data_IF_805341920408
#
_entry.id   IF_805341920408
#
_cell.length_a   1.000
_cell.length_b   1.000
_cell.length_c   1.000
_cell.angle_alpha   90.00
_cell.angle_beta   90.00
_cell.angle_gamma   90.00
#
_symmetry.space_group_name_H-M   'P 1'
#
loop_
_entity.id
_entity.type
_entity.pdbx_description
1 polymer ?
#
# COMPACT_ATOMS: atom_id res chain seq x y z
N UNK A 1 -7.98 -22.69 -28.62
CA UNK A 1 -7.31 -21.69 -27.86
C UNK A 1 -7.62 -20.07 -27.79
N UNK A 2 -8.66 -20.20 -26.78
CA UNK A 2 -9.50 -19.02 -26.29
C UNK A 2 -9.30 -18.16 -24.87
N UNK A 3 -8.96 -16.48 -24.96
CA UNK A 3 -8.08 -16.29 -23.84
C UNK A 3 -9.74 -15.66 -23.50
N UNK A 4 -10.19 -16.02 -22.68
CA UNK A 4 -11.56 -15.04 -22.64
C UNK A 4 -11.05 -13.89 -21.50
N UNK A 5 -10.95 -12.55 -22.65
CA UNK A 5 -10.47 -11.42 -21.89
C UNK A 5 -11.87 -11.05 -20.57
N UNK A 6 -11.69 -11.10 -19.60
CA UNK A 6 -12.55 -10.90 -18.28
C UNK A 6 -13.19 -9.07 -18.67
N UNK A 7 -13.96 -9.07 -18.73
CA UNK A 7 -14.70 -7.93 -18.79
C UNK A 7 -14.29 -6.88 -17.53
N UNK A 8 -14.41 -5.40 -18.01
CA UNK A 8 -13.66 -4.58 -16.49
C UNK A 8 -13.95 -3.92 -15.60
N UNK A 9 -15.53 -4.55 -15.58
CA UNK A 9 -16.23 -3.78 -14.38
C UNK A 9 -15.87 -5.33 -13.01
N UNK A 10 -15.59 -6.68 -13.57
CA UNK A 10 -15.52 -7.80 -12.46
C UNK A 10 -13.54 -7.58 -12.42
N UNK A 11 -12.90 -6.93 -12.96
CA UNK A 11 -11.44 -6.78 -12.70
C UNK A 11 -11.67 -5.55 -10.92
N UNK A 12 -12.20 -4.83 -11.42
CA UNK A 12 -12.26 -2.99 -10.48
C UNK A 12 -13.08 -3.86 -9.08
N UNK A 13 -14.26 -4.76 -8.81
CA UNK A 13 -15.33 -4.87 -7.94
C UNK A 13 -14.62 -6.26 -7.29
N UNK A 14 -14.56 -5.86 -5.69
CA UNK A 14 -13.99 -6.72 -4.57
C UNK A 14 -15.41 -7.27 -4.49
N UNK A 15 -15.98 -8.05 -5.47
CA UNK A 15 -17.38 -8.60 -5.15
C UNK A 15 -17.48 -9.81 -4.10
N UNK A 16 -18.87 -9.80 -3.69
CA UNK A 16 -19.31 -10.94 -2.23
C UNK A 16 -18.62 -12.69 -3.13
N UNK A 17 -17.97 -12.57 -4.21
CA UNK A 17 -17.71 -13.82 -4.73
C UNK A 17 -16.13 -13.86 -5.47
N UNK A 18 -15.00 -14.06 -4.73
CA UNK A 18 -13.73 -14.26 -5.47
C UNK A 18 -14.01 -15.55 -6.02
N UNK A 19 -12.92 -15.60 -7.34
CA UNK A 19 -12.35 -16.81 -8.14
C UNK A 19 -11.06 -16.52 -7.62
N UNK A 20 -10.55 -17.81 -7.32
CA UNK A 20 -9.07 -18.12 -6.95
C UNK A 20 -8.67 -19.11 -7.87
N UNK A 21 -7.43 -18.91 -8.00
CA UNK A 21 -5.95 -20.13 -8.67
C UNK A 21 -5.67 -21.21 -7.82
N UNK A 22 -6.38 -22.82 -7.33
CA UNK A 22 -5.56 -23.35 -7.00
C UNK A 22 -4.68 -24.11 -7.55
N UNK A 23 -3.69 -24.44 -6.79
CA UNK A 23 -2.39 -25.51 -7.04
C UNK A 23 -1.80 -26.34 -5.99
N UNK A 24 -1.53 -27.68 -6.17
CA UNK A 24 -0.88 -28.72 -5.16
C UNK A 24 0.28 -28.77 -5.11
N UNK A 25 1.24 -28.07 -4.47
CA UNK A 25 2.64 -28.14 -4.25
C UNK A 25 3.48 -28.52 -3.45
N UNK A 26 4.64 -29.11 -3.34
CA UNK A 26 4.98 -29.65 -2.80
C UNK A 26 6.31 -28.92 -1.96
N UNK A 27 6.08 -28.46 -0.65
CA UNK A 27 6.91 -27.71 -0.16
C UNK A 27 7.59 -28.42 1.23
N UNK A 28 8.76 -28.44 1.46
CA UNK A 28 9.41 -28.74 2.88
C UNK A 28 9.33 -30.48 2.76
N UNK A 29 9.29 -31.16 1.81
CA UNK A 29 8.46 -32.57 1.72
C UNK A 29 7.21 -32.67 1.94
N UNK A 30 5.97 -31.64 2.12
CA UNK A 30 4.70 -32.01 2.71
C UNK A 30 4.13 -31.28 1.54
N UNK A 31 2.71 -31.68 1.03
CA UNK A 31 1.93 -31.08 0.19
C UNK A 31 0.79 -30.09 0.65
N UNK A 32 1.08 -29.01 0.02
CA UNK A 32 0.02 -27.77 0.16
C UNK A 32 -0.77 -27.36 -0.60
N UNK A 33 -1.98 -27.28 -0.79
CA UNK A 33 -3.26 -26.61 -0.84
C UNK A 33 -2.93 -25.26 -1.19
N UNK A 34 -2.50 -24.35 -2.23
CA UNK A 34 -2.05 -23.09 -2.72
C UNK A 34 -2.98 -22.58 -3.62
N UNK A 35 -3.61 -21.39 -2.94
CA UNK A 35 -4.99 -20.69 -3.09
C UNK A 35 -4.10 -19.51 -3.96
N UNK A 36 -3.79 -18.81 -4.69
CA UNK A 36 -3.39 -17.64 -5.20
C UNK A 36 -4.68 -16.59 -5.96
N UNK A 37 -4.27 -14.91 -6.27
CA UNK A 37 -5.72 -14.46 -6.84
C UNK A 37 -5.15 -14.38 -8.25
N UNK A 38 -6.27 -14.53 -9.50
CA UNK A 38 -6.62 -14.95 -10.88
C UNK A 38 -5.45 -13.85 -11.47
N UNK A 39 -4.80 -14.04 -12.77
CA UNK A 39 -4.74 -12.98 -13.50
C UNK A 39 -5.86 -12.48 -13.86
N UNK A 40 -5.38 -10.88 -14.11
CA UNK A 40 -6.85 -9.82 -14.07
C UNK A 40 -7.56 -9.29 -12.37
N UNK A 41 -7.01 -9.85 -11.52
CA UNK A 41 -7.19 -9.04 -10.36
C UNK A 41 -6.43 -7.75 -10.64
N UNK A 42 -7.20 -6.34 -9.97
CA UNK A 42 -6.41 -5.05 -9.67
C UNK A 42 -6.05 -4.41 -8.80
N UNK A 43 -6.15 -5.65 -7.28
CA UNK A 43 -5.41 -5.06 -6.41
C UNK A 43 -3.99 -5.25 -6.59
N UNK A 44 -2.86 -4.67 -5.87
CA UNK A 44 -1.69 -4.28 -5.70
C UNK A 44 -0.87 -4.41 -4.80
N UNK A 45 0.04 -4.95 -3.77
CA UNK A 45 0.34 -5.03 -2.48
C UNK A 45 1.62 -4.43 -2.80
N UNK A 46 2.02 -4.25 -1.88
CA UNK A 46 3.59 -4.38 -1.04
C UNK A 46 4.06 -4.57 0.73
N UNK A 47 5.29 -4.97 0.75
CA UNK A 47 5.52 -4.74 1.86
C UNK A 47 6.86 -4.60 2.38
N UNK A 48 7.34 -3.98 3.71
CA UNK A 48 8.11 -3.41 3.96
C UNK A 48 8.20 -3.79 5.81
N UNK A 49 9.27 -3.46 6.33
CA UNK A 49 9.51 -3.46 7.46
C UNK A 49 9.95 -2.23 7.88
N UNK A 50 8.97 -1.84 9.36
CA UNK A 50 9.08 -0.26 9.56
C UNK A 50 8.60 -0.53 10.86
N UNK A 51 9.19 0.43 11.48
CA UNK A 51 9.37 0.48 13.28
C UNK A 51 9.32 -0.45 13.95
N UNK A 52 10.10 -1.39 13.55
CA UNK A 52 9.81 -3.43 14.00
C UNK A 52 8.67 -3.78 13.51
N UNK A 53 8.17 -3.78 12.68
CA UNK A 53 6.64 -3.74 12.54
C UNK A 53 6.83 -4.68 11.19
N UNK A 54 6.11 -5.80 10.38
CA UNK A 54 6.17 -6.14 8.96
C UNK A 54 4.59 -5.54 8.74
N UNK A 55 4.80 -4.76 7.13
CA UNK A 55 3.61 -4.09 7.33
C UNK A 55 3.12 -4.91 5.86
N UNK A 56 1.72 -4.95 5.46
CA UNK A 56 1.41 -4.81 3.88
C UNK A 56 0.64 -3.69 3.53
N UNK A 57 1.25 -3.04 2.53
CA UNK A 57 1.14 -1.92 1.90
C UNK A 57 -0.34 -1.92 0.87
N UNK A 58 -1.51 -1.23 0.62
CA UNK A 58 -1.97 -1.19 -0.39
C UNK A 58 -2.71 -0.17 -0.67
N UNK A 59 -4.23 0.41 -1.57
CA UNK A 59 -4.89 1.32 -1.72
C UNK A 59 -6.14 0.62 -1.12
N UNK A 60 -6.64 1.82 -1.14
CA UNK A 60 -8.36 0.98 -0.45
C UNK A 60 -8.89 0.02 -1.31
N UNK A 61 -8.52 -0.15 -2.56
CA UNK A 61 -9.16 -1.59 -2.98
C UNK A 61 -8.27 -2.67 -2.95
N UNK A 62 -7.00 -2.36 -2.81
CA UNK A 62 -6.55 -3.79 -1.97
C UNK A 62 -6.88 -4.22 -0.72
N UNK A 63 -7.10 -3.21 0.47
CA UNK A 63 -7.74 -3.82 1.95
C UNK A 63 -8.52 -4.27 2.11
N UNK A 64 -9.52 -4.15 0.85
CA UNK A 64 -10.77 -4.65 0.96
C UNK A 64 -10.48 -5.92 0.20
N UNK A 65 -9.77 -6.21 -0.87
CA UNK A 65 -9.42 -7.25 -1.53
C UNK A 65 -9.13 -8.43 -0.24
N UNK A 66 -7.61 -7.92 0.31
CA UNK A 66 -7.23 -8.93 1.79
C UNK A 66 -8.61 -9.01 2.36
N UNK A 67 -9.24 -8.03 2.79
CA UNK A 67 -10.61 -8.43 3.86
C UNK A 67 -11.34 -9.54 3.27
N UNK A 68 -11.64 -9.75 2.04
CA UNK A 68 -12.34 -11.14 1.19
C UNK A 68 -11.65 -12.40 1.41
N UNK A 69 -10.23 -12.06 1.16
CA UNK A 69 -9.52 -12.96 1.36
C UNK A 69 -9.33 -14.06 2.56
N UNK A 70 -8.92 -13.09 3.47
CA UNK A 70 -8.89 -13.40 4.97
C UNK A 70 -10.20 -14.06 5.05
N UNK A 71 -11.55 -13.53 5.21
CA UNK A 71 -12.62 -13.69 5.41
C UNK A 71 -12.83 -15.12 4.69
N UNK A 72 -12.78 -15.14 3.18
CA UNK A 72 -12.38 -17.01 2.73
C UNK A 72 -11.99 -17.63 3.43
N UNK A 73 -10.72 -17.68 3.61
CA UNK A 73 -9.83 -18.45 4.41
C UNK A 73 -10.40 -18.52 5.57
N UNK A 74 -11.44 -18.16 6.49
CA UNK A 74 -11.95 -18.46 7.56
C UNK A 74 -12.91 -19.39 7.56
N UNK A 75 -13.60 -19.34 6.60
CA UNK A 75 -14.46 -20.50 6.46
C UNK A 75 -14.44 -21.44 5.59
N UNK A 76 -12.77 -21.35 4.72
CA UNK A 76 -12.98 -22.25 3.22
C UNK A 76 -11.65 -23.18 3.41
N UNK A 77 -10.85 -22.87 4.49
CA UNK A 77 -9.47 -23.16 4.85
C UNK A 77 -9.93 -24.99 5.07
N UNK A 78 -8.87 -25.81 4.86
CA UNK A 78 -8.60 -26.97 4.84
C UNK A 78 -7.09 -27.08 5.85
N UNK A 79 -6.75 -28.34 5.92
CA UNK A 79 -5.18 -28.48 6.64
C UNK A 79 -4.47 -28.82 5.55
N UNK A 80 -3.26 -28.21 5.55
CA UNK A 80 -2.39 -27.83 4.17
C UNK A 80 -3.13 -26.81 3.37
N UNK A 81 -3.42 -25.76 3.72
CA UNK A 81 -3.71 -24.87 2.82
C UNK A 81 -3.24 -23.67 3.33
N UNK A 82 -2.77 -22.91 1.83
CA UNK A 82 -2.19 -21.37 2.38
C UNK A 82 -2.94 -20.44 1.04
N UNK A 83 -3.05 -19.49 1.32
CA UNK A 83 -2.70 -18.20 0.38
C UNK A 83 -1.91 -17.24 0.10
N UNK A 84 -1.69 -17.72 -0.98
CA UNK A 84 -0.24 -16.20 -1.70
C UNK A 84 -0.69 -15.68 -2.74
N UNK A 85 0.27 -14.12 -2.15
CA UNK A 85 0.27 -13.06 -3.05
C UNK A 85 1.24 -12.91 -3.19
N UNK A 86 1.74 -12.92 -4.78
CA UNK A 86 3.04 -12.99 -4.83
C UNK A 86 3.21 -11.88 -6.34
N UNK A 87 4.91 -12.15 -6.82
CA UNK A 87 4.85 -11.41 -8.39
C UNK A 87 3.99 -10.64 -8.88
N UNK A 88 2.98 -10.99 -9.51
CA UNK A 88 1.88 -10.63 -10.49
C UNK A 88 1.38 -9.16 -9.42
N UNK A 89 1.04 -9.62 -8.48
CA UNK A 89 0.16 -8.78 -7.74
C UNK A 89 1.12 -7.42 -6.86
N UNK A 90 2.54 -7.97 -6.50
CA UNK A 90 3.25 -7.53 -5.90
C UNK A 90 4.22 -6.41 -6.67
N UNK A 91 3.77 -5.04 -5.94
CA UNK A 91 4.73 -3.74 -6.42
C UNK A 91 5.61 -3.42 -5.29
N UNK A 92 6.90 -3.16 -5.95
CA UNK A 92 7.67 -2.25 -5.09
C UNK A 92 6.64 -1.41 -3.67
N UNK A 93 8.00 -1.08 -2.76
CA UNK A 93 7.83 0.05 -1.65
C UNK A 93 6.83 1.05 -2.46
N UNK A 94 6.38 1.73 -1.73
CA UNK A 94 5.81 3.45 -2.31
C UNK A 94 6.14 4.41 -1.69
N UNK A 95 7.60 4.46 -1.34
CA UNK A 95 9.18 4.75 -1.06
C UNK A 95 10.39 5.18 -1.45
N UNK A 96 10.82 3.66 -1.31
CA UNK A 96 12.17 3.63 -1.99
C UNK A 96 11.99 2.80 -3.29
N UNK A 97 11.32 1.95 -3.15
CA UNK A 97 10.99 1.16 -4.50
C UNK A 97 12.06 -0.13 -4.51
N UNK A 98 12.27 -0.55 -2.92
CA UNK A 98 12.77 -1.79 -2.36
C UNK A 98 11.62 -2.70 -2.65
N UNK A 99 11.85 -3.80 -3.35
CA UNK A 99 11.71 -5.25 -3.67
C UNK A 99 10.63 -5.98 -2.83
N UNK A 100 9.17 -5.96 -2.65
CA UNK A 100 8.79 -6.52 -1.88
C UNK A 100 8.76 -8.07 -1.58
N UNK A 101 8.41 -8.30 -0.35
CA UNK A 101 8.28 -9.97 -0.31
C UNK A 101 7.10 -10.77 -0.71
N UNK A 102 6.66 -11.87 -0.70
CA UNK A 102 5.58 -12.61 -1.20
C UNK A 102 4.99 -12.75 0.13
N UNK A 103 3.61 -12.15 0.26
CA UNK A 103 2.40 -12.64 1.58
C UNK A 103 2.01 -13.43 1.34
N UNK A 104 1.92 -14.82 2.54
CA UNK A 104 1.23 -15.58 2.59
C UNK A 104 -0.06 -15.59 3.79
N UNK A 105 -1.08 -15.64 3.72
CA UNK A 105 -2.48 -15.89 4.86
C UNK A 105 -1.57 -17.35 4.99
N UNK A 106 -1.82 -17.94 5.86
CA UNK A 106 -1.81 -18.96 6.61
C UNK A 106 -2.55 -19.36 8.02
N UNK A 107 -3.82 -20.00 7.98
CA UNK A 107 -4.36 -20.61 8.63
C UNK A 107 -3.78 -21.50 9.98
N UNK A 108 -3.07 -20.74 10.88
CA UNK A 108 -2.66 -21.46 11.50
C UNK A 108 -3.03 -22.60 12.83
N UNK A 109 -3.78 -22.19 13.10
CA UNK A 109 -4.51 -23.56 13.95
C UNK A 109 -4.52 -24.45 13.63
N UNK A 110 -4.46 -25.27 12.30
CA UNK A 110 -4.35 -26.24 11.97
C UNK A 110 -3.56 -26.55 10.34
N UNK A 111 -2.62 -25.76 9.76
CA UNK A 111 -1.68 -25.18 9.09
C UNK A 111 -0.53 -25.18 9.62
N UNK A 112 0.50 -25.77 9.46
CA UNK A 112 2.00 -25.21 9.95
C UNK A 112 2.64 -25.11 8.04
N UNK A 113 3.53 -23.53 9.04
CA UNK A 113 4.34 -22.91 7.84
C UNK A 113 5.95 -22.96 7.89
N UNK A 114 6.29 -24.06 7.84
CA UNK A 114 7.81 -24.45 8.06
C UNK A 114 8.92 -23.16 7.73
N UNK A 115 10.13 -23.03 7.92
CA UNK A 115 10.74 -21.77 7.22
C UNK A 115 11.51 -22.45 6.12
N UNK A 116 11.59 -23.44 5.69
CA UNK A 116 11.91 -24.69 4.63
C UNK A 116 11.20 -24.26 3.59
N UNK A 117 10.32 -24.77 4.53
CA UNK A 117 8.26 -24.62 3.72
C UNK A 117 8.06 -23.49 2.72
N UNK A 118 8.53 -21.84 3.44
CA UNK A 118 8.23 -20.50 3.00
C UNK A 118 9.14 -19.89 2.13
N UNK A 119 10.53 -20.45 2.35
CA UNK A 119 11.32 -20.46 1.67
C UNK A 119 11.40 -21.39 0.18
N UNK A 120 11.29 -22.63 0.34
CA UNK A 120 10.57 -23.30 -0.83
C UNK A 120 9.40 -22.18 -1.77
N UNK A 121 8.54 -21.40 -1.01
CA UNK A 121 7.67 -20.85 -1.49
C UNK A 121 8.01 -19.46 -2.26
N UNK A 122 9.11 -18.64 -1.44
CA UNK A 122 9.82 -17.38 -2.15
C UNK A 122 10.74 -17.75 -3.22
N UNK A 123 11.50 -19.09 -3.19
CA UNK A 123 11.83 -19.25 -4.15
C UNK A 123 11.39 -19.55 -5.54
N UNK A 124 10.53 -19.53 -5.75
CA UNK A 124 9.13 -20.25 -6.68
C UNK A 124 9.17 -18.82 -7.56
N UNK A 125 10.02 -18.35 -8.68
CA UNK A 125 9.75 -17.24 -9.59
C UNK A 125 9.01 -17.78 -10.53
N UNK A 126 8.35 -18.73 -10.99
CA UNK A 126 7.27 -19.33 -12.12
C UNK A 126 6.69 -20.44 -11.14
N UNK A 127 5.11 -20.19 -10.95
CA UNK A 127 4.46 -20.95 -10.30
C UNK A 127 3.68 -22.02 -11.70
N UNK A 128 3.72 -23.63 -11.67
CA UNK A 128 2.91 -24.28 -12.18
C UNK A 128 1.90 -23.60 -12.49
N UNK A 129 1.03 -24.38 -13.60
CA UNK A 129 -0.83 -23.89 -14.11
C UNK A 129 -1.42 -24.14 -13.15
N UNK A 130 -2.16 -23.88 -12.84
CA UNK A 130 -3.48 -23.66 -12.10
C UNK A 130 -3.81 -25.10 -12.10
N UNK A 131 -4.23 -26.36 -10.95
CA UNK A 131 -4.64 -27.43 -10.90
C UNK A 131 -6.42 -27.22 -11.41
N UNK A 132 -6.71 -25.59 -11.24
CA UNK A 132 -8.08 -25.33 -11.23
C UNK A 132 -8.66 -23.90 -10.54
N UNK A 133 -9.86 -23.81 -10.56
CA UNK A 133 -10.60 -22.85 -10.19
C UNK A 133 -11.20 -22.96 -8.50
N UNK A 134 -10.75 -22.26 -7.79
CA UNK A 134 -11.51 -22.56 -6.21
C UNK A 134 -12.52 -20.97 -6.27
N UNK A 135 -13.91 -21.01 -6.26
CA UNK A 135 -14.43 -19.93 -5.77
C UNK A 135 -14.73 -19.68 -4.33
N UNK A 136 -14.50 -18.47 -3.60
CA UNK A 136 -14.60 -18.06 -2.75
C UNK A 136 -15.82 -17.59 -2.32
N UNK A 137 -16.55 -17.61 -1.65
CA UNK A 137 -17.94 -17.03 -1.32
C UNK A 137 -17.45 -16.03 0.36
N UNK A 138 -17.97 -15.05 0.61
CA UNK A 138 -17.42 -13.91 1.63
C UNK A 138 -19.08 -13.50 2.07
N UNK A 139 -19.82 -14.71 2.11
CA UNK A 139 -21.13 -13.81 3.07
C UNK A 139 -21.24 -13.33 4.22
N UNK A 140 -21.64 -12.38 4.83
CA UNK A 140 -21.47 -11.98 6.06
C UNK A 140 -20.44 -10.76 6.48
N UNK A 141 -19.39 -11.06 4.97
CA UNK A 141 -18.22 -9.81 5.25
C UNK A 141 -19.18 -8.36 5.21
N UNK A 142 -19.90 -8.31 3.90
CA UNK A 142 -20.86 -7.38 3.91
C UNK A 142 -21.19 -6.42 5.31
N UNK A 143 -22.07 -7.20 5.74
CA UNK A 143 -22.70 -6.76 6.79
C UNK A 143 -22.19 -6.91 8.13
N UNK A 144 -20.56 -7.13 8.28
CA UNK A 144 -20.14 -7.09 9.18
C UNK A 144 -19.44 -5.81 8.86
N UNK A 145 -18.60 -5.64 7.67
CA UNK A 145 -18.42 -4.18 7.36
C UNK A 145 -19.59 -3.06 7.30
N UNK A 146 -20.47 -3.36 7.03
CA UNK A 146 -21.76 -2.30 7.54
C UNK A 146 -21.47 -1.48 8.89
N UNK A 147 -21.44 -1.71 9.72
CA UNK A 147 -20.84 -1.20 11.21
C UNK A 147 -19.81 -2.56 11.73
N UNK A 148 -18.46 -1.84 11.30
CA UNK A 148 -17.56 -2.42 11.41
C UNK A 148 -16.89 -2.01 13.26
N UNK A 149 -17.29 -1.72 13.96
CA UNK A 149 -17.24 -0.82 14.69
C UNK A 149 -18.20 -1.95 15.96
N UNK A 150 -19.51 -1.86 15.66
CA UNK A 150 -20.44 -2.82 16.66
C UNK A 150 -19.99 -4.15 16.19
N UNK A 151 -19.58 -4.54 15.46
CA UNK A 151 -19.34 -5.60 14.83
C UNK A 151 -17.79 -6.10 15.70
N UNK A 152 -16.88 -5.46 15.55
CA UNK A 152 -15.38 -5.76 16.57
C UNK A 152 -15.91 -5.46 17.86
N UNK A 153 -16.81 -4.71 18.58
CA UNK A 153 -16.81 -4.56 20.01
C UNK A 153 -17.84 -6.06 20.33
N UNK A 154 -18.27 -6.17 19.54
CA UNK A 154 -19.35 -7.67 20.21
C UNK A 154 -18.68 -8.80 19.88
N UNK A 155 -17.43 -8.80 18.99
CA UNK A 155 -16.34 -9.99 19.39
C UNK A 155 -15.34 -10.30 20.29
N UNK A 156 -15.78 -10.58 21.31
CA UNK A 156 -14.72 -11.37 22.54
C UNK A 156 -13.54 -11.24 21.81
N UNK A 157 -12.80 -10.83 22.24
CA UNK A 157 -10.77 -11.20 21.81
C UNK A 157 -10.81 -12.44 22.85
N UNK A 158 -9.86 -13.24 22.04
CA UNK A 158 -9.27 -14.28 23.11
C UNK A 158 -7.88 -13.57 23.97
N UNK A 159 -7.65 -14.64 24.81
CA UNK A 159 -6.43 -14.17 25.56
C UNK A 159 -5.29 -14.05 24.78
N UNK A 160 -4.36 -12.80 25.42
CA UNK A 160 -3.50 -12.14 24.79
C UNK A 160 -2.45 -13.60 24.27
N UNK A 161 -2.37 -14.56 24.98
CA UNK A 161 -1.21 -15.76 24.50
C UNK A 161 -1.83 -16.40 23.39
N UNK A 162 -3.16 -16.85 22.86
CA UNK A 162 -3.61 -17.00 21.92
C UNK A 162 -3.86 -16.52 20.38
N UNK A 163 -3.41 -15.08 20.40
CA UNK A 163 -3.73 -14.22 19.07
C UNK A 163 -2.60 -14.79 18.27
N UNK A 164 -2.88 -14.50 17.23
CA UNK A 164 -2.12 -14.97 15.77
C UNK A 164 -1.18 -13.75 15.74
N UNK A 165 -0.24 -13.62 14.65
CA UNK A 165 1.02 -13.07 14.54
C UNK A 165 1.38 -12.71 12.83
N UNK A 166 2.09 -11.72 12.96
CA UNK A 166 2.79 -11.56 11.17
C UNK A 166 4.35 -11.80 11.52
N UNK A 167 4.87 -12.75 10.85
CA UNK A 167 6.38 -12.81 10.64
C UNK A 167 6.97 -12.67 8.92
N UNK A 168 8.09 -12.11 9.35
CA UNK A 168 8.92 -12.71 8.21
C UNK A 168 9.41 -14.09 8.16
N UNK A 169 8.99 -15.19 7.69
CA UNK A 169 9.45 -16.42 7.13
C UNK A 169 10.29 -16.94 6.31
N UNK A 170 11.45 -17.22 6.10
CA UNK A 170 11.90 -17.64 5.03
C UNK A 170 11.84 -17.25 3.57
N UNK A 171 11.80 -15.28 3.70
CA UNK A 171 11.34 -14.47 2.87
C UNK A 171 10.19 -14.04 2.28
N UNK A 172 9.21 -14.85 3.38
CA UNK A 172 7.64 -14.71 3.20
C UNK A 172 7.04 -13.85 4.02
N UNK A 173 6.51 -12.90 4.01
CA UNK A 173 5.79 -12.46 5.25
C UNK A 173 4.58 -12.99 5.52
N UNK A 174 4.29 -13.81 6.55
CA UNK A 174 3.26 -14.51 6.42
C UNK A 174 2.08 -13.98 7.71
N UNK A 175 0.94 -14.44 7.97
CA UNK A 175 -0.14 -13.62 8.15
C UNK A 175 -0.51 -14.66 8.57
N UNK A 176 -0.02 -15.33 10.10
CA UNK A 176 -0.95 -16.69 10.87
C UNK A 176 -1.83 -16.52 11.78
N UNK A 177 -3.51 -16.22 11.09
CA UNK A 177 -4.11 -16.04 12.45
C UNK A 177 -3.98 -17.33 12.94
N UNK A 178 -4.37 -17.20 14.45
CA UNK A 178 -4.82 -19.15 15.12
C UNK A 178 -6.00 -19.07 15.06
N UNK A 179 -7.10 -18.52 14.75
CA UNK A 179 -8.31 -19.23 14.51
C UNK A 179 -9.31 -18.39 13.52
N UNK A 180 -9.99 -19.50 12.65
CA UNK A 180 -11.08 -18.75 11.85
C UNK A 180 -11.63 -17.29 12.13
N UNK A 181 -11.88 -17.40 13.66
CA UNK A 181 -12.89 -16.23 14.47
C UNK A 181 -11.91 -15.32 14.34
N UNK A 182 -10.82 -15.49 14.26
CA UNK A 182 -9.45 -13.85 14.10
C UNK A 182 -9.51 -13.84 13.30
N UNK A 183 -9.42 -14.63 11.47
CA UNK A 183 -9.02 -14.23 10.60
C UNK A 183 -10.23 -13.55 9.85
N UNK A 184 -11.02 -13.83 10.42
CA UNK A 184 -12.45 -12.86 10.03
C UNK A 184 -12.70 -11.36 10.76
N UNK A 185 -11.94 -11.38 12.32
CA UNK A 185 -11.06 -9.82 13.03
C UNK A 185 -10.86 -9.14 11.98
N UNK A 186 -9.61 -9.97 11.61
CA UNK A 186 -8.49 -9.47 10.62
C UNK A 186 -9.35 -8.80 9.25
N UNK A 187 -10.16 -9.52 8.87
CA UNK A 187 -11.13 -9.16 7.66
C UNK A 187 -11.56 -8.29 7.94
N UNK A 188 -12.81 -7.72 8.60
CA UNK A 188 -12.73 -6.59 9.28
C UNK A 188 -12.49 -5.17 9.66
N UNK A 189 -11.34 -5.77 10.18
CA UNK A 189 -10.24 -4.65 10.40
C UNK A 189 -9.88 -4.35 8.72
N UNK A 190 -9.29 -4.65 8.01
CA UNK A 190 -8.91 -4.57 6.54
C UNK A 190 -10.24 -3.84 6.35
N UNK A 191 -11.02 -4.47 6.18
CA UNK A 191 -12.19 -3.82 5.58
C UNK A 191 -12.64 -2.25 5.70
N UNK A 192 -12.26 -1.63 7.12
CA UNK A 192 -13.07 -0.47 7.74
C UNK A 192 -11.89 0.48 6.83
N UNK A 193 -10.85 0.20 6.37
CA UNK A 193 -9.54 1.47 6.40
C UNK A 193 -9.93 2.18 5.21
N UNK A 194 -9.68 3.36 5.42
CA UNK A 194 -9.97 4.33 4.40
C UNK A 194 -8.72 5.46 4.68
N UNK A 195 -8.24 5.92 3.15
CA UNK A 195 -6.96 6.71 3.00
C UNK A 195 -7.57 8.50 3.02
N UNK A 196 -9.78 8.34 3.00
CA UNK A 196 -9.75 9.63 2.56
C UNK A 196 -9.58 10.80 4.21
N UNK A 197 -9.49 10.37 5.22
CA UNK A 197 -8.83 11.37 5.78
C UNK A 197 -7.56 12.15 5.45
N UNK A 198 -7.36 13.73 6.39
CA UNK A 198 -6.47 14.03 5.63
C UNK A 198 -5.28 13.75 5.67
N UNK A 199 -4.43 13.01 6.44
CA UNK A 199 -3.34 12.30 5.99
C UNK A 199 -3.02 11.67 4.87
N UNK A 200 -4.12 11.36 4.01
CA UNK A 200 -3.90 9.96 2.58
C UNK A 200 -3.39 9.07 2.82
N UNK A 201 -3.67 8.61 4.33
CA UNK A 201 -3.40 7.05 4.38
C UNK A 201 -4.26 6.66 5.94
N UNK A 202 -4.55 5.34 6.00
CA UNK A 202 -4.98 4.53 7.33
C UNK A 202 -3.95 3.88 7.43
N UNK A 203 -4.05 3.08 8.92
CA UNK A 203 -3.42 1.85 9.13
C UNK A 203 -4.34 0.92 10.32
N UNK A 204 -4.02 -0.49 10.08
CA UNK A 204 -4.49 -1.39 11.44
C UNK A 204 -3.57 -2.10 11.72
N UNK A 205 -2.77 -2.28 13.15
CA UNK A 205 -2.25 -3.09 13.66
C UNK A 205 -2.97 -4.47 14.24
N UNK A 206 -2.25 -5.60 13.49
CA UNK A 206 -2.99 -6.73 13.54
C UNK A 206 -1.44 -7.90 14.19
N UNK A 207 -2.29 -9.12 14.84
CA UNK A 207 -1.48 -9.51 15.81
C UNK A 207 -0.90 -8.67 17.11
N UNK A 208 -0.44 -9.31 18.23
CA UNK A 208 0.35 -8.83 18.92
C UNK A 208 1.72 -9.53 19.50
N UNK A 209 2.48 -8.68 20.19
CA UNK A 209 3.90 -8.97 20.42
C UNK A 209 4.25 -9.23 22.01
N UNK A 210 4.99 -10.18 22.76
CA UNK A 210 4.54 -10.51 24.06
C UNK A 210 5.33 -8.95 24.65
N UNK A 211 5.27 -8.43 25.60
CA UNK A 211 6.51 -7.91 26.48
C UNK A 211 6.91 -6.69 26.23
N UNK A 212 5.74 -5.51 25.17
CA UNK A 212 6.01 -4.27 24.56
C UNK A 212 4.45 -3.46 25.13
N UNK A 213 4.60 -2.24 25.44
CA UNK A 213 3.36 -1.60 25.63
C UNK A 213 2.92 -1.12 24.38
N UNK A 214 3.86 -1.19 23.37
CA UNK A 214 3.92 -1.05 21.64
C UNK A 214 3.79 -1.97 20.79
N UNK A 215 3.33 -1.82 19.57
CA UNK A 215 3.63 -2.35 19.11
C UNK A 215 3.20 -4.25 18.58
N UNK A 216 2.28 -4.54 18.19
CA UNK A 216 1.72 -5.59 17.20
C UNK A 216 3.09 -6.26 16.15
N UNK A 217 2.35 -7.22 16.05
CA UNK A 217 3.31 -7.89 14.85
C UNK A 217 3.31 -7.31 13.45
N UNK A 218 1.98 -7.29 13.30
CA UNK A 218 1.52 -6.27 11.80
C UNK A 218 1.23 -5.69 11.51
N UNK A 219 1.19 -4.83 10.38
CA UNK A 219 0.27 -3.52 10.16
C UNK A 219 -0.40 -4.14 8.72
N UNK A 220 -1.96 -3.24 8.75
CA UNK A 220 -1.94 -3.21 7.10
C UNK A 220 -2.31 -1.71 7.14
N UNK A 221 -1.22 -1.26 5.70
CA UNK A 221 -1.45 0.11 5.79
C UNK A 221 -2.15 0.66 4.59
N UNK A 222 -2.96 1.31 4.28
CA UNK A 222 -3.44 1.95 3.04
C UNK A 222 -3.32 3.06 2.28
N UNK A 223 -2.78 3.75 1.39
CA UNK A 223 -2.50 5.12 0.62
C UNK A 223 -3.48 5.37 -0.15
N UNK A 224 -3.82 6.78 -0.03
CA UNK A 224 -4.71 7.33 -1.14
C UNK A 224 -4.02 7.28 -2.45
N UNK A 225 -2.86 7.63 -2.65
CA UNK A 225 -2.19 7.82 -4.02
C UNK A 225 -0.92 6.95 -4.08
N UNK A 226 -1.32 5.07 -3.61
CA UNK A 226 -0.20 4.06 -3.68
C UNK A 226 0.27 3.74 -4.62
N UNK A 227 -0.31 3.70 -6.09
CA UNK A 227 0.22 3.42 -7.45
C UNK A 227 0.82 4.61 -7.87
N UNK A 228 0.80 6.31 -7.36
CA UNK A 228 1.02 7.32 -7.90
C UNK A 228 2.53 7.28 -6.81
N UNK A 229 2.45 6.64 -5.81
CA UNK A 229 3.92 6.75 -4.51
C UNK A 229 4.41 5.78 -5.24
N UNK A 230 3.91 4.49 -5.50
CA UNK A 230 4.80 3.47 -6.29
C UNK A 230 5.90 3.90 -7.65
N UNK A 231 4.97 4.84 -8.40
CA UNK A 231 5.70 5.27 -9.71
C UNK A 231 6.43 6.19 -9.29
N UNK A 232 6.64 7.05 -8.69
CA UNK A 232 7.19 8.23 -7.67
C UNK A 232 8.62 7.34 -7.54
N UNK A 233 8.35 6.73 -6.33
CA UNK A 233 9.76 5.78 -5.73
C UNK A 233 10.40 5.29 -6.46
N UNK A 234 9.52 4.68 -7.65
CA UNK A 234 10.71 4.43 -8.99
C UNK A 234 11.03 4.98 -9.85
N UNK A 235 10.30 6.24 -10.25
CA UNK A 235 11.54 7.27 -10.88
C UNK A 235 12.63 7.67 -9.91
N UNK A 236 12.08 8.02 -8.67
CA UNK A 236 13.11 8.43 -7.49
C UNK A 236 14.69 7.26 -7.84
N UNK A 237 13.89 6.04 -7.29
CA UNK A 237 15.50 4.95 -7.63
C UNK A 237 16.06 4.88 -8.34
N UNK A 238 15.43 5.17 -9.63
CA UNK A 238 16.06 4.96 -11.44
C UNK A 238 16.64 6.81 -11.23
N UNK A 239 16.26 7.50 -10.97
CA UNK A 239 16.93 8.76 -11.07
C UNK A 239 18.62 8.68 -10.12
N UNK A 240 18.56 8.06 -9.08
CA UNK A 240 19.27 7.48 -8.23
C UNK A 240 20.60 7.13 -8.65
N UNK A 241 19.97 5.88 -8.88
CA UNK A 241 20.87 4.91 -9.99
C UNK A 241 21.75 5.25 -11.26
N UNK A 242 21.00 6.03 -11.89
CA UNK A 242 21.42 6.74 -13.14
C UNK A 242 23.05 7.59 -12.66
N UNK A 243 23.02 8.13 -11.16
CA UNK A 243 23.71 9.13 -11.29
C UNK A 243 25.48 7.74 -11.60
N UNK A 244 26.41 8.55 -11.55
CA UNK A 244 28.01 8.28 -11.71
C UNK A 244 28.35 7.95 -10.02
N UNK A 245 28.16 8.59 -8.92
CA UNK A 245 28.10 8.66 -7.86
C UNK A 245 27.47 7.97 -6.92
N UNK A 246 26.28 6.92 -7.59
CA UNK A 246 25.27 6.23 -6.97
C UNK A 246 25.93 5.64 -5.76
N UNK A 247 24.93 5.71 -4.74
CA UNK A 247 25.58 4.82 -3.61
C UNK A 247 25.27 3.15 -3.56
N UNK A 248 26.61 2.20 -3.14
CA UNK A 248 26.32 0.96 -3.72
C UNK A 248 26.08 0.19 -2.23
N UNK A 249 25.96 0.97 -1.00
CA UNK A 249 25.57 0.66 0.48
C UNK A 249 23.92 0.93 0.70
N UNK A 250 23.57 -0.15 1.12
CA UNK A 250 21.51 -0.24 0.68
C UNK A 250 21.07 0.59 1.29
N UNK A 251 21.99 0.98 2.60
CA UNK A 251 21.17 2.37 3.86
C UNK A 251 21.37 3.30 3.60
N UNK A 252 22.51 4.36 2.57
CA UNK A 252 22.95 5.51 2.06
C UNK A 252 22.13 5.39 0.64
N UNK A 253 21.51 4.49 0.14
CA UNK A 253 21.39 4.20 -1.21
C UNK A 253 19.66 4.42 -1.28
N UNK A 254 18.92 3.75 -0.48
CA UNK A 254 17.66 3.79 0.57
C UNK A 254 17.18 5.15 0.89
N UNK A 255 18.31 6.10 1.83
CA UNK A 255 18.43 7.17 2.19
C UNK A 255 18.11 8.65 1.08
N UNK A 256 19.02 8.04 -0.03
CA UNK A 256 19.41 8.89 -1.19
C UNK A 256 17.55 8.96 -2.40
N UNK A 257 17.65 7.99 -2.46
CA UNK A 257 15.89 6.95 -2.83
C UNK A 257 14.89 8.38 -2.46
N UNK A 258 14.94 8.24 -0.55
CA UNK A 258 13.90 8.98 -0.15
C UNK A 258 14.03 10.08 -0.28
N UNK A 259 14.94 11.40 -0.16
CA UNK A 259 15.10 12.09 -0.59
C UNK A 259 15.03 12.51 -1.92
N UNK A 260 15.05 11.83 -2.89
CA UNK A 260 14.79 12.13 -3.74
C UNK A 260 13.55 12.19 -4.65
N UNK A 261 12.76 11.02 -3.85
CA UNK A 261 11.38 10.97 -3.92
C UNK A 261 10.72 11.89 -3.16
N UNK A 262 10.67 12.91 -1.86
CA UNK A 262 10.28 13.58 -1.40
C UNK A 262 10.58 15.36 -2.50
N UNK A 263 11.46 15.33 -3.32
CA UNK A 263 11.90 16.30 -3.95
C UNK A 263 10.72 16.27 -5.18
N UNK A 264 10.85 15.28 -5.99
CA UNK A 264 10.34 14.81 -7.53
C UNK A 264 8.30 15.14 -6.90
N UNK A 265 7.70 14.51 -5.41
CA UNK A 265 7.28 14.88 -4.72
C UNK A 265 6.27 16.04 -4.60
N UNK A 266 6.94 16.94 -3.99
CA UNK A 266 7.02 18.37 -3.84
C UNK A 266 7.31 19.27 -5.01
N UNK A 267 7.83 18.55 -6.07
CA UNK A 267 8.05 18.96 -7.42
C UNK A 267 6.45 19.08 -8.04
N UNK A 268 5.69 18.36 -7.94
CA UNK A 268 4.35 17.82 -8.83
C UNK A 268 3.27 17.95 -7.77
N UNK A 269 3.66 18.67 -6.69
CA UNK A 269 2.15 18.88 -5.56
C UNK A 269 2.44 20.45 -5.97
N UNK A 270 3.02 20.82 -6.92
CA UNK A 270 2.43 22.24 -7.67
C UNK A 270 1.85 23.46 -6.57
N UNK A 271 2.59 23.38 -4.83
CA UNK A 271 2.36 23.87 -4.13
C UNK A 271 3.41 25.07 -4.31
N UNK A 272 2.25 26.32 -3.95
CA UNK A 272 3.52 27.88 -4.31
C UNK A 272 4.82 27.85 -4.15
N UNK A 273 4.92 27.41 -2.65
CA UNK A 273 6.28 26.97 -1.74
C UNK A 273 7.63 26.02 -2.51
N UNK A 274 6.64 24.76 -4.02
CA UNK A 274 7.44 24.51 -4.35
C UNK A 274 7.97 24.68 -5.84
N UNK A 275 7.68 26.06 -5.96
CA UNK A 275 7.54 26.51 -7.76
C UNK A 275 9.02 27.29 -7.41
N UNK A 276 9.99 27.43 -6.85
CA UNK A 276 11.07 28.51 -7.27
C UNK A 276 10.92 29.74 -6.50
N UNK A 277 9.87 30.10 -5.73
CA UNK A 277 10.04 31.39 -5.04
C UNK A 277 10.92 31.19 -3.78
N UNK A 278 11.30 32.40 -3.00
CA UNK A 278 11.22 32.51 -1.78
C UNK A 278 10.68 31.78 -0.80
N UNK A 279 11.08 31.67 0.16
CA UNK A 279 10.02 30.93 1.25
C UNK A 279 9.06 31.81 1.69
N UNK A 280 9.69 33.17 1.83
CA UNK A 280 8.76 34.45 2.44
C UNK A 280 7.68 34.59 1.65
N UNK A 281 8.00 34.72 0.16
CA UNK A 281 6.63 35.11 -0.81
C UNK A 281 5.87 33.90 -0.65
N UNK A 282 6.54 32.90 -0.94
CA UNK A 282 5.24 31.63 -1.10
C UNK A 282 4.39 31.65 0.18
N UNK A 283 4.91 31.53 1.18
CA UNK A 283 4.02 31.74 2.70
C UNK A 283 3.23 32.72 2.67
N UNK A 284 3.06 34.19 2.42
CA UNK A 284 2.39 34.99 1.91
C UNK A 284 1.48 35.13 0.92
N UNK A 285 2.01 34.83 -0.02
CA UNK A 285 0.85 34.06 -1.39
C UNK A 285 -0.03 32.85 -0.70
N UNK A 286 0.42 32.33 -0.17
CA UNK A 286 -0.34 30.68 0.44
C UNK A 286 -1.54 31.78 1.83
N UNK A 287 -1.22 32.58 2.45
CA UNK A 287 -1.72 33.21 3.12
C UNK A 287 -2.37 33.96 2.57
N UNK A 288 -2.51 34.81 1.32
CA UNK A 288 -3.12 35.01 0.50
C UNK A 288 -4.26 34.49 -0.37
N UNK A 289 -4.14 32.87 -0.19
CA UNK A 289 -5.58 32.02 -0.54
C UNK A 289 -4.72 31.59 -2.21
N UNK A 290 -3.31 32.19 -2.47
CA UNK A 290 -2.35 31.18 -3.59
C UNK A 290 -1.99 29.97 -3.23
N UNK A 291 -2.61 28.82 -3.33
CA UNK A 291 -1.73 28.26 -2.44
C UNK A 291 -0.95 26.87 -3.38
N UNK A 292 -1.71 27.32 -4.59
CA UNK A 292 -0.83 26.10 -5.87
C UNK A 292 -0.26 26.72 -7.30
N UNK A 293 0.08 26.31 -7.76
CA UNK A 293 0.29 27.00 -9.33
C UNK A 293 -1.16 27.23 -10.15
N UNK A 294 -2.27 26.16 -9.62
CA UNK A 294 -3.25 26.62 -10.62
C UNK A 294 -4.05 27.69 -10.05
N UNK A 295 -3.77 28.07 -8.53
CA UNK A 295 -4.35 29.26 -7.92
C UNK A 295 -3.26 30.14 -8.63
N UNK A 296 -2.12 30.24 -8.70
CA UNK A 296 -1.40 31.58 -9.33
C UNK A 296 -1.95 31.39 -10.99
N UNK A 297 -2.02 30.75 -11.80
CA UNK A 297 -2.34 30.45 -12.90
C UNK A 297 -3.42 31.65 -13.42
N UNK A 298 -4.59 31.17 -12.40
CA UNK A 298 -6.12 31.63 -12.05
C UNK A 298 -5.85 32.98 -12.03
N UNK A 299 -5.25 33.31 -11.13
CA UNK A 299 -4.85 34.66 -10.27
C UNK A 299 -4.31 35.87 -11.29
N UNK A 300 -2.91 34.90 -11.87
CA UNK A 300 -1.89 35.89 -12.64
C UNK A 300 -1.05 36.84 -11.89
N UNK A 301 -0.24 36.49 -12.71
CA UNK A 301 1.16 37.10 -11.73
C UNK A 301 0.73 38.71 -10.97
N UNK A 302 0.26 39.53 -11.75
CA UNK A 302 0.13 40.66 -11.38
C UNK A 302 -0.83 41.26 -10.13
N UNK A 303 -1.85 40.01 -9.87
CA UNK A 303 -2.78 40.03 -9.03
C UNK A 303 -2.07 38.88 -7.97
N UNK A 304 -1.31 38.02 -7.72
CA UNK A 304 -0.73 37.51 -7.04
C UNK A 304 0.38 38.46 -6.32
N UNK A 305 1.14 38.90 -7.08
CA UNK A 305 2.28 40.22 -6.63
C UNK A 305 1.27 41.81 -5.50
N UNK A 306 0.32 41.73 -5.95
CA UNK A 306 -0.64 43.00 -5.59
C UNK A 306 -0.90 42.55 -4.23
N UNK A 307 -1.30 41.02 -4.16
CA UNK A 307 -2.22 40.62 -2.88
C UNK A 307 -1.03 40.36 -1.90
N UNK A 308 0.55 40.30 -2.13
CA UNK A 308 0.94 40.22 -1.01
C UNK A 308 2.11 41.12 -0.46
N UNK A 309 1.82 42.36 -1.67
CA UNK A 309 2.56 43.34 -1.68
C UNK A 309 1.75 44.63 -0.23
N UNK A 310 2.24 45.15 0.56
CA UNK A 310 1.91 46.40 1.03
C UNK A 310 1.17 47.14 -0.07
N UNK A 311 0.09 47.76 0.71
CA UNK A 311 -0.79 49.04 -0.32
C UNK A 311 0.13 50.05 -0.47
N UNK A 312 1.24 50.99 0.00
CA UNK A 312 1.59 51.85 0.01
C UNK A 312 3.53 51.42 -0.51
N UNK A 313 3.83 50.31 -0.60
CA UNK A 313 5.46 50.06 -1.31
C UNK A 313 5.32 49.85 -2.68
N UNK A 314 6.24 50.56 -3.30
CA UNK A 314 6.27 50.53 -5.22
C UNK A 314 6.73 48.98 -5.50
N UNK A 315 6.13 48.72 -6.69
CA UNK A 315 6.44 46.84 -7.36
C UNK A 315 7.95 46.42 -7.05
N UNK A 316 7.69 45.33 -6.76
CA UNK A 316 8.92 44.13 -6.81
C UNK A 316 9.19 43.53 -8.27
N UNK A 317 10.18 44.42 -8.83
CA UNK A 317 10.02 43.47 -10.05
C UNK A 317 10.79 42.26 -10.40
N UNK A 318 11.55 41.79 -9.02
CA UNK A 318 12.06 40.79 -8.88
C UNK A 318 11.20 39.36 -8.85
N UNK A 319 10.20 39.54 -7.76
CA UNK A 319 9.03 39.18 -7.08
C UNK A 319 8.19 39.33 -8.75
N UNK A 320 7.71 40.02 -9.28
CA UNK A 320 6.73 40.01 -10.47
C UNK A 320 7.32 39.44 -11.85
N UNK A 321 8.53 39.28 -11.85
CA UNK A 321 9.49 38.31 -12.57
C UNK A 321 9.62 37.13 -12.58
N UNK A 322 9.59 36.45 -10.70
CA UNK A 322 9.90 35.02 -10.74
C UNK A 322 8.63 34.44 -10.91
N UNK A 323 7.18 35.50 -10.75
CA UNK A 323 6.09 34.62 -10.67
C UNK A 323 5.43 34.86 -11.94
N UNK A 324 5.74 35.78 -12.94
CA UNK A 324 5.72 35.04 -14.59
C UNK A 324 6.69 34.33 -14.93
N UNK A 325 7.78 34.26 -14.62
CA UNK A 325 8.45 32.46 -15.35
C UNK A 325 7.78 31.61 -14.69
N UNK A 326 7.42 31.34 -13.42
CA UNK A 326 6.32 30.24 -12.36
C UNK A 326 5.79 29.81 -13.54
N UNK A 327 4.42 30.92 -13.78
CA UNK A 327 3.28 30.52 -15.19
C UNK A 327 3.61 30.24 -15.80
N UNK A 328 4.82 30.73 -16.91
CA UNK A 328 5.19 30.43 -18.28
C UNK A 328 5.92 29.02 -18.20
N UNK A 329 6.37 28.69 -17.19
CA UNK A 329 7.00 27.21 -17.18
C UNK A 329 5.90 26.62 -17.19
N UNK A 330 4.64 26.72 -16.52
CA UNK A 330 3.38 25.62 -15.87
C UNK A 330 2.47 25.69 -17.89
N UNK A 331 2.47 26.16 -18.49
CA UNK A 331 2.06 26.66 -19.50
C UNK A 331 2.19 25.06 -20.56
N UNK A 332 0.97 24.51 -21.19
CA UNK A 332 1.50 23.60 -21.82
C UNK A 332 2.22 23.99 -22.75
N UNK A 333 3.13 23.31 -23.65
CA UNK A 333 3.87 23.47 -24.88
C UNK A 333 3.13 22.57 -26.03
#
# INVERSE_FOLDING_TARGET
MGGGRQRPATARAATARLKLHRRVLRLDGRTYTVVTPRPGTSARFSTNRFHGTWHVLSDRHGARFLARLLWGLAYQARPGTLLVIDRPFLVPTPFDADPADPIALVPSWHTPLTVRAARDLARRTRRPAPDGTVVWRTHGLDAAAADPRAWLSADDRPPYRDEGHFERRGGVVALLPRSAREARRWAVQASRLDPSGPYGTDAEFLGRTFGSCFYASGEIQVFRSFHRDVAVARRARADVLARPDAPTDPDDLGSEVWDRHGALDRGRARLIGNCGLPRRDAEALAAAGVRCLDDLVRVGAERAHALVRPASAPPDPVLLAALTGVIDRAAPA
#
